data_IF_001895502052
#
_entry.id   IF_001895502052
#
_cell.length_a   1.000
_cell.length_b   1.000
_cell.length_c   1.000
_cell.angle_alpha   90.00
_cell.angle_beta   90.00
_cell.angle_gamma   90.00
#
_symmetry.space_group_name_H-M   'P 1'
#
loop_
_entity.id
_entity.type
_entity.pdbx_description
1 polymer ?
#
# COMPACT_ATOMS: atom_id res chain seq x y z
N UNK A 1 5.94 -25.16 17.71
CA UNK A 1 4.71 -24.49 18.13
C UNK A 1 5.35 -23.47 18.65
N UNK A 2 6.36 -22.84 19.06
CA UNK A 2 6.59 -21.26 19.71
C UNK A 2 6.32 -20.63 18.86
N UNK A 3 6.59 -20.77 17.15
CA UNK A 3 6.38 -20.08 16.03
C UNK A 3 5.25 -19.47 15.84
N UNK A 4 4.35 -19.81 15.60
CA UNK A 4 2.76 -19.54 15.24
C UNK A 4 2.36 -18.63 16.01
N UNK A 5 2.90 -18.61 17.67
CA UNK A 5 2.32 -17.39 18.52
C UNK A 5 3.04 -16.07 18.12
N UNK A 6 4.23 -16.18 17.72
CA UNK A 6 5.23 -14.70 17.50
C UNK A 6 4.64 -14.36 16.51
N UNK A 7 4.43 -14.61 15.12
CA UNK A 7 3.20 -13.80 14.14
C UNK A 7 2.25 -13.28 14.33
N UNK A 8 1.46 -14.00 15.67
CA UNK A 8 -0.18 -13.92 15.92
C UNK A 8 0.09 -12.08 16.44
N UNK A 9 1.04 -12.45 17.59
CA UNK A 9 1.35 -10.92 18.02
C UNK A 9 1.77 -9.82 16.93
N UNK A 10 2.65 -9.70 16.09
CA UNK A 10 2.84 -8.64 15.47
C UNK A 10 1.47 -8.10 14.68
N UNK A 11 0.39 -9.21 14.01
CA UNK A 11 -0.61 -9.22 13.43
C UNK A 11 -1.43 -7.83 14.12
N UNK A 12 -1.53 -8.41 15.36
CA UNK A 12 -2.74 -7.55 16.56
C UNK A 12 -1.91 -6.60 16.69
N UNK A 13 -0.55 -5.63 17.00
CA UNK A 13 -0.17 -4.75 17.40
C UNK A 13 -0.07 -3.96 16.19
N UNK A 14 -0.13 -4.14 15.24
CA UNK A 14 -0.24 -3.45 13.76
C UNK A 14 -1.61 -3.26 13.55
N UNK A 15 -2.47 -3.84 13.76
CA UNK A 15 -4.31 -3.41 13.62
C UNK A 15 -4.48 -2.64 14.84
N UNK A 16 -4.51 -3.01 16.06
CA UNK A 16 -4.71 -1.67 16.65
C UNK A 16 -3.43 -0.72 16.40
N UNK A 17 -2.76 -0.26 16.23
CA UNK A 17 -2.29 1.05 15.53
C UNK A 17 -3.17 1.54 14.57
N UNK A 18 -3.15 0.51 13.70
CA UNK A 18 -4.14 1.39 12.30
C UNK A 18 -5.10 1.76 12.68
N UNK A 19 -5.62 1.30 13.69
CA UNK A 19 -6.98 1.75 14.65
C UNK A 19 -7.04 3.14 15.02
N UNK A 20 -6.16 2.91 15.74
CA UNK A 20 -5.35 4.16 16.87
C UNK A 20 -5.22 5.28 15.51
N UNK A 21 -3.97 5.14 14.51
CA UNK A 21 -3.86 6.15 13.69
C UNK A 21 -5.14 6.48 12.80
N UNK A 22 -6.48 5.91 12.37
CA UNK A 22 -7.04 5.96 11.91
C UNK A 22 -8.57 7.04 12.50
N UNK A 23 -8.73 6.95 14.07
CA UNK A 23 -9.47 7.21 15.14
C UNK A 23 -9.02 9.10 14.91
N UNK A 24 -7.38 9.37 15.28
CA UNK A 24 -7.22 10.41 15.22
C UNK A 24 -6.77 11.09 13.78
N UNK A 25 -7.08 10.38 12.56
CA UNK A 25 -7.16 10.97 11.30
C UNK A 25 -8.89 11.62 11.55
N UNK A 26 -9.40 10.80 11.66
CA UNK A 26 -11.33 11.12 11.80
C UNK A 26 -11.21 12.52 12.40
N UNK A 27 -10.75 12.37 13.93
CA UNK A 27 -10.68 13.32 14.34
C UNK A 27 -10.13 15.27 14.17
N UNK A 28 -9.38 14.80 13.11
CA UNK A 28 -8.42 15.89 12.77
C UNK A 28 -9.29 16.31 11.51
N UNK A 29 -9.99 15.49 10.60
CA UNK A 29 -10.99 15.70 9.35
C UNK A 29 -12.37 16.22 9.91
N UNK A 30 -12.72 15.89 11.04
CA UNK A 30 -13.82 16.33 11.92
C UNK A 30 -13.57 17.72 12.66
N UNK A 31 -12.55 18.05 12.64
CA UNK A 31 -11.76 19.79 13.09
C UNK A 31 -11.55 20.41 12.36
N UNK A 32 -11.24 19.84 11.23
CA UNK A 32 -10.87 20.88 10.00
C UNK A 32 -11.94 21.25 9.53
N UNK A 33 -12.94 19.84 9.40
CA UNK A 33 -13.98 20.21 8.87
C UNK A 33 -15.24 21.41 9.52
N UNK A 34 -14.96 21.24 10.98
CA UNK A 34 -15.64 22.55 11.86
C UNK A 34 -15.07 23.74 11.91
N UNK A 35 -14.28 24.32 11.80
CA UNK A 35 -13.23 25.22 11.64
C UNK A 35 -13.19 25.72 10.32
N UNK A 36 -13.54 25.17 9.39
CA UNK A 36 -13.80 25.64 7.74
C UNK A 36 -14.96 25.54 7.62
N UNK A 37 -15.73 24.81 7.70
CA UNK A 37 -17.53 25.26 7.51
C UNK A 37 -17.86 26.80 7.45
N UNK A 38 -18.10 27.49 8.44
CA UNK A 38 -18.39 28.72 7.78
C UNK A 38 -18.03 29.86 6.29
N UNK A 39 -16.38 28.98 6.58
CA UNK A 39 -15.84 29.32 5.18
C UNK A 39 -16.39 29.05 4.06
N UNK A 40 -17.13 27.80 3.73
CA UNK A 40 -17.31 26.74 2.67
C UNK A 40 -18.70 27.69 2.48
N UNK A 41 -19.39 27.74 3.73
CA UNK A 41 -21.12 28.39 3.32
C UNK A 41 -20.93 29.74 2.66
N UNK A 42 -19.70 30.37 3.32
CA UNK A 42 -19.67 31.88 2.40
C UNK A 42 -19.27 31.72 1.02
N UNK A 43 -18.34 30.96 0.61
CA UNK A 43 -17.26 30.54 -0.74
C UNK A 43 -18.68 29.72 -1.72
N UNK A 44 -19.08 29.03 -0.87
CA UNK A 44 -19.95 27.94 -2.25
C UNK A 44 -21.45 27.79 -1.72
N UNK A 45 -22.22 28.51 -1.24
CA UNK A 45 -23.32 28.55 -0.85
C UNK A 45 -23.91 29.82 -0.93
N UNK A 46 -23.48 30.68 -1.24
CA UNK A 46 -23.65 32.59 -1.18
C UNK A 46 -23.32 32.59 -2.61
N UNK A 47 -22.48 32.13 -3.78
CA UNK A 47 -21.84 32.28 -4.76
C UNK A 47 -22.46 31.44 -5.77
N UNK A 48 -22.48 32.26 -7.36
CA UNK A 48 -22.84 30.91 -8.32
C UNK A 48 -21.96 29.75 -8.16
N UNK A 49 -21.96 28.55 -8.43
CA UNK A 49 -21.29 27.45 -8.80
C UNK A 49 -20.23 27.59 -9.45
N UNK A 50 -19.02 27.52 -9.35
CA UNK A 50 -17.99 27.86 -10.07
C UNK A 50 -17.33 26.10 -10.22
N UNK A 51 -16.15 26.18 -11.37
CA UNK A 51 -15.45 25.16 -11.25
C UNK A 51 -14.45 24.46 -9.92
N UNK A 52 -14.43 26.06 -9.36
CA UNK A 52 -13.25 25.84 -8.50
C UNK A 52 -14.19 25.36 -6.75
N UNK A 53 -15.60 25.80 -6.76
CA UNK A 53 -15.79 25.53 -6.16
C UNK A 53 -16.56 24.53 -5.93
N UNK A 54 -17.00 23.77 -6.68
CA UNK A 54 -16.92 22.10 -7.17
C UNK A 54 -16.17 21.64 -6.20
N UNK A 55 -14.96 21.54 -7.24
CA UNK A 55 -13.11 21.14 -7.03
C UNK A 55 -13.22 20.99 -5.40
N UNK A 56 -13.46 22.23 -4.62
CA UNK A 56 -12.83 22.20 -3.69
C UNK A 56 -14.20 21.66 -2.50
N UNK A 57 -15.32 21.49 -2.88
CA UNK A 57 -16.57 20.61 -2.59
C UNK A 57 -16.23 18.84 -2.49
N UNK A 58 -16.05 19.08 -3.79
CA UNK A 58 -15.76 17.25 -3.55
C UNK A 58 -13.96 17.09 -2.93
N UNK A 59 -13.34 17.32 -2.74
CA UNK A 59 -11.63 17.21 -2.18
C UNK A 59 -12.53 16.67 -0.81
N UNK A 60 -13.51 17.90 -0.05
CA UNK A 60 -13.78 17.99 1.24
C UNK A 60 -14.71 16.63 1.55
N UNK A 61 -15.61 16.57 0.61
CA UNK A 61 -16.64 15.28 0.78
C UNK A 61 -15.95 14.22 0.84
N UNK A 62 -15.16 13.86 -0.22
CA UNK A 62 -14.11 12.56 -0.78
C UNK A 62 -13.33 12.17 0.87
N UNK A 63 -12.80 13.20 1.62
CA UNK A 63 -11.89 12.97 2.80
C UNK A 63 -13.21 12.38 3.85
N UNK A 64 -14.39 13.34 4.19
CA UNK A 64 -15.42 12.85 5.53
C UNK A 64 -15.91 11.31 4.89
N UNK A 65 -15.84 10.89 3.64
CA UNK A 65 -16.65 9.84 3.19
C UNK A 65 -15.76 9.16 3.26
N UNK A 66 -14.46 9.18 2.76
CA UNK A 66 -13.64 8.16 3.16
C UNK A 66 -13.28 7.48 4.70
N UNK A 67 -13.42 8.65 5.48
CA UNK A 67 -13.13 8.69 7.52
C UNK A 67 -14.62 7.48 7.22
N UNK A 68 -15.92 8.22 7.27
CA UNK A 68 -17.05 7.53 7.60
C UNK A 68 -17.01 6.05 7.38
N UNK A 69 -16.56 5.42 5.96
CA UNK A 69 -16.75 4.49 5.51
C UNK A 69 -15.68 3.25 6.79
N UNK A 70 -14.74 3.80 7.01
CA UNK A 70 -13.44 3.47 8.23
C UNK A 70 -14.63 2.93 9.58
N UNK A 71 -15.27 3.70 9.60
CA UNK A 71 -16.18 3.68 10.86
C UNK A 71 -17.70 2.64 10.65
N UNK A 72 -17.91 2.10 9.55
CA UNK A 72 -18.86 1.23 9.37
C UNK A 72 -18.56 -0.05 9.92
N UNK A 73 -19.22 -0.70 10.60
CA UNK A 73 -19.44 -2.25 11.16
C UNK A 73 -18.65 -3.51 10.00
N UNK A 74 -17.55 -3.82 10.24
CA UNK A 74 -17.22 -4.78 8.84
C UNK A 74 -17.56 -5.89 9.71
N UNK A 75 -18.71 -6.56 8.40
CA UNK A 75 -19.55 -7.62 7.70
C UNK A 75 -19.06 -7.96 6.90
N UNK A 76 -19.27 -9.12 6.31
CA UNK A 76 -18.91 -9.95 4.93
C UNK A 76 -19.62 -9.29 3.98
N UNK A 77 -20.95 -8.43 4.16
CA UNK A 77 -21.93 -7.64 3.19
C UNK A 77 -20.84 -6.74 3.00
N UNK A 78 -21.01 -5.85 4.06
CA UNK A 78 -20.01 -4.63 4.33
C UNK A 78 -19.01 -4.92 3.04
N UNK A 79 -18.00 -5.40 3.67
CA UNK A 79 -16.68 -5.58 3.21
C UNK A 79 -16.85 -5.90 1.34
N UNK A 80 -17.75 -6.25 1.03
CA UNK A 80 -18.21 -6.65 -0.42
C UNK A 80 -18.70 -5.18 -0.71
N UNK A 81 -19.70 -4.97 -0.24
CA UNK A 81 -20.15 -3.74 -0.88
C UNK A 81 -19.24 -2.20 -0.73
N UNK A 82 -18.37 -1.95 0.86
CA UNK A 82 -18.02 -0.59 0.81
C UNK A 82 -16.23 -0.63 -0.22
N UNK A 83 -16.17 -1.88 -0.17
CA UNK A 83 -14.61 -2.05 -0.93
C UNK A 83 -14.57 -0.99 -2.37
N UNK A 84 -15.62 -1.30 -2.99
CA UNK A 84 -15.37 -0.54 -4.64
C UNK A 84 -15.75 1.08 -4.35
N UNK A 85 -16.04 1.26 -2.91
CA UNK A 85 -16.55 2.87 -2.92
C UNK A 85 -15.02 3.21 -2.18
N UNK A 86 -14.45 2.94 -1.42
CA UNK A 86 -13.41 2.88 -0.87
C UNK A 86 -12.31 3.33 -1.76
N UNK A 87 -12.09 2.47 -2.68
CA UNK A 87 -11.60 2.61 -3.97
C UNK A 87 -11.54 3.30 -4.71
N UNK A 88 -13.06 4.02 -5.33
CA UNK A 88 -13.44 4.82 -6.08
C UNK A 88 -13.22 6.59 -5.13
N UNK A 89 -12.99 6.54 -4.31
CA UNK A 89 -12.75 7.67 -3.08
C UNK A 89 -11.02 7.87 -3.51
N UNK A 90 -10.52 6.96 -2.96
CA UNK A 90 -9.23 7.14 -3.14
C UNK A 90 -8.66 7.42 -4.53
N UNK A 91 -8.88 6.76 -5.77
CA UNK A 91 -8.61 7.14 -6.92
C UNK A 91 -9.33 8.98 -7.06
N UNK A 92 -10.41 8.79 -6.69
CA UNK A 92 -11.13 10.49 -6.47
C UNK A 92 -10.26 11.31 -6.14
N UNK A 93 -9.37 11.36 -5.01
CA UNK A 93 -8.79 11.94 -4.12
C UNK A 93 -7.04 11.90 -4.63
N UNK A 94 -6.16 11.20 -5.72
CA UNK A 94 -5.47 11.41 -6.39
C UNK A 94 -5.51 11.86 -7.53
N UNK A 95 -7.13 11.91 -8.19
CA UNK A 95 -7.34 12.87 -9.34
C UNK A 95 -7.57 14.22 -9.05
N UNK A 96 -7.59 14.65 -7.92
CA UNK A 96 -7.98 15.56 -6.98
C UNK A 96 -6.46 16.04 -6.91
N UNK A 97 -5.91 15.58 -6.59
CA UNK A 97 -3.82 16.09 -6.31
C UNK A 97 -3.55 16.35 -7.05
N UNK A 98 -3.81 15.77 -8.17
CA UNK A 98 -3.27 15.41 -9.35
C UNK A 98 -3.67 16.73 -10.13
N UNK A 99 -4.61 17.34 -10.19
CA UNK A 99 -5.43 18.47 -10.75
C UNK A 99 -4.89 19.80 -9.89
N UNK A 100 -5.10 19.57 -8.61
CA UNK A 100 -4.75 20.54 -7.86
C UNK A 100 -3.08 21.32 -7.97
N UNK A 101 -2.35 19.79 -7.95
CA UNK A 101 -0.87 20.49 -8.56
C UNK A 101 -0.80 21.23 -9.97
N UNK A 102 -1.40 20.50 -11.29
CA UNK A 102 -1.33 21.24 -11.94
C UNK A 102 -2.26 22.47 -12.79
N UNK A 103 -3.47 23.11 -11.43
CA UNK A 103 -3.70 24.03 -11.59
C UNK A 103 -2.71 24.96 -10.84
N UNK A 104 -1.80 24.93 -9.64
CA UNK A 104 -0.73 25.52 -9.29
C UNK A 104 0.40 25.95 -10.44
N UNK A 105 0.58 24.72 -10.55
CA UNK A 105 1.76 25.11 -12.07
C UNK A 105 1.46 25.87 -13.16
N UNK A 106 -0.02 25.90 -13.51
CA UNK A 106 -0.84 26.93 -14.13
C UNK A 106 -0.96 28.43 -13.83
N UNK A 107 -0.77 28.37 -12.56
CA UNK A 107 -1.29 29.72 -11.95
C UNK A 107 0.05 30.27 -11.87
N UNK A 108 1.54 29.94 -11.81
CA UNK A 108 2.43 30.43 -11.90
C UNK A 108 3.19 30.89 -13.12
N UNK A 109 2.57 30.49 -13.80
CA UNK A 109 3.16 30.42 -15.67
C UNK A 109 2.26 31.20 -16.67
N UNK A 110 2.16 32.28 -15.81
CA UNK A 110 0.95 33.05 -16.22
C UNK A 110 0.74 33.49 -17.97
N UNK A 111 2.49 33.58 -18.33
CA UNK A 111 2.29 34.60 -19.69
C UNK A 111 2.89 33.91 -20.98
N UNK A 112 2.89 32.27 -20.83
CA UNK A 112 3.87 31.88 -22.02
C UNK A 112 2.89 30.82 -22.35
N UNK A 113 2.87 30.68 -23.60
CA UNK A 113 1.95 29.36 -24.26
C UNK A 113 2.71 27.92 -24.00
N UNK A 114 3.51 27.79 -23.22
CA UNK A 114 4.18 26.64 -22.41
C UNK A 114 3.03 26.35 -21.45
N UNK A 115 2.00 27.21 -20.61
CA UNK A 115 1.37 26.61 -19.86
C UNK A 115 0.30 25.75 -19.65
N UNK A 116 -0.32 25.53 -20.51
CA UNK A 116 -1.02 24.50 -21.01
C UNK A 116 -0.56 23.07 -21.08
N UNK A 117 0.27 23.13 -21.83
CA UNK A 117 1.61 22.18 -22.04
C UNK A 117 1.59 21.31 -20.80
N UNK A 118 2.34 22.25 -20.05
CA UNK A 118 2.91 22.41 -18.16
C UNK A 118 1.64 21.78 -17.45
N UNK A 119 0.15 22.09 -17.56
CA UNK A 119 -0.76 21.65 -16.86
C UNK A 119 -0.98 20.47 -16.92
N UNK A 120 -1.12 19.80 -18.32
CA UNK A 120 -1.26 18.75 -18.84
C UNK A 120 -0.37 17.90 -18.62
N UNK A 121 1.09 18.07 -18.97
CA UNK A 121 2.19 17.21 -18.49
C UNK A 121 2.02 17.00 -16.87
N UNK A 122 1.92 17.74 -15.99
CA UNK A 122 1.53 17.16 -14.52
C UNK A 122 0.30 16.66 -14.07
N UNK A 123 -0.61 16.68 -14.66
CA UNK A 123 -1.71 16.02 -14.81
C UNK A 123 -1.58 14.70 -15.22
N UNK A 124 -0.88 14.32 -16.67
CA UNK A 124 -0.36 13.09 -17.05
C UNK A 124 0.28 12.35 -16.04
N UNK A 125 1.58 12.95 -15.50
CA UNK A 125 2.20 12.65 -14.39
C UNK A 125 1.78 12.06 -13.13
N UNK A 126 0.70 12.40 -12.35
CA UNK A 126 -0.22 12.70 -11.77
C UNK A 126 -0.92 11.38 -11.65
N UNK A 127 -1.45 10.88 -12.93
CA UNK A 127 -2.13 9.95 -12.97
C UNK A 127 -1.68 8.76 -13.28
N UNK A 128 -0.25 8.26 -13.15
CA UNK A 128 0.27 7.11 -13.47
C UNK A 128 0.13 6.41 -12.28
N UNK A 129 -0.30 7.15 -10.77
CA UNK A 129 -0.26 6.10 -9.72
C UNK A 129 -1.78 5.32 -9.75
N UNK A 130 -2.67 6.40 -10.28
CA UNK A 130 -3.94 5.92 -10.71
C UNK A 130 -4.21 4.64 -11.52
N UNK A 131 -3.37 4.92 -12.47
CA UNK A 131 -3.36 3.60 -13.84
C UNK A 131 -2.70 2.08 -12.96
N UNK A 132 -1.61 2.48 -12.45
CA UNK A 132 -0.74 1.43 -11.57
C UNK A 132 -1.61 1.05 -10.54
N UNK A 133 -2.26 1.53 -9.69
CA UNK A 133 -3.34 0.85 -8.95
C UNK A 133 -4.26 0.17 -9.29
N UNK A 134 -4.83 1.24 -9.87
CA UNK A 134 -6.15 0.67 -10.74
C UNK A 134 -5.76 -1.08 -11.38
N UNK A 135 -4.70 -1.07 -11.77
CA UNK A 135 -4.06 -2.68 -12.43
C UNK A 135 -4.21 -3.89 -11.16
N UNK A 136 -3.34 -2.88 -10.03
CA UNK A 136 -3.63 -3.79 -9.25
C UNK A 136 -4.52 -4.71 -8.61
N UNK A 137 -5.47 -3.46 -8.09
CA UNK A 137 -6.66 -3.65 -7.85
C UNK A 137 -7.61 -4.56 -8.76
N UNK A 138 -7.22 -4.47 -9.91
CA UNK A 138 -8.49 -5.38 -10.96
C UNK A 138 -7.59 -7.07 -10.77
N UNK A 139 -6.53 -7.35 -10.46
CA UNK A 139 -6.08 -8.68 -9.48
C UNK A 139 -6.43 -8.94 -8.33
N UNK A 140 -7.09 -8.19 -7.51
CA UNK A 140 -7.48 -8.23 -6.04
C UNK A 140 -8.29 -8.91 -5.58
N UNK A 141 -8.22 -10.25 -4.83
CA UNK A 141 -9.25 -10.86 -4.39
C UNK A 141 -9.67 -10.18 -3.15
N UNK A 142 -10.60 -10.03 -3.49
CA UNK A 142 -11.11 -9.77 -1.35
C UNK A 142 -11.58 -11.06 -0.61
N UNK A 143 -10.89 -11.51 0.15
CA UNK A 143 -11.92 -12.93 1.25
C UNK A 143 -11.79 -12.24 2.47
N UNK A 144 -12.68 -12.64 3.12
CA UNK A 144 -12.85 -11.97 4.33
C UNK A 144 -12.53 -13.52 5.87
N UNK A 145 -12.39 -12.81 6.81
CA UNK A 145 -11.26 -13.25 7.32
C UNK A 145 -11.58 -13.68 8.94
N UNK A 146 -12.32 -13.81 9.47
CA UNK A 146 -13.24 -14.45 10.94
C UNK A 146 -12.33 -13.86 12.38
N UNK A 147 -11.00 -14.22 12.24
CA UNK A 147 -10.01 -14.93 13.28
C UNK A 147 -8.49 -13.67 13.03
N UNK A 148 -8.17 -12.75 13.94
CA UNK A 148 -9.05 -12.74 15.34
C UNK A 148 -9.95 -11.41 15.14
N UNK A 149 -9.53 -10.58 14.12
CA UNK A 149 -10.52 -9.83 14.20
C UNK A 149 -11.32 -9.54 12.63
N UNK A 150 -12.97 -9.08 12.55
CA UNK A 150 -13.53 -9.26 11.29
C UNK A 150 -12.70 -7.92 10.27
N UNK A 151 -11.89 -8.79 9.38
CA UNK A 151 -11.33 -7.88 8.41
C UNK A 151 -11.52 -8.29 7.00
N UNK A 152 -11.52 -7.49 6.03
CA UNK A 152 -11.12 -7.73 4.49
C UNK A 152 -9.46 -7.61 4.13
N UNK A 153 -9.27 -9.18 3.65
CA UNK A 153 -7.86 -9.42 3.25
C UNK A 153 -7.73 -9.81 1.96
N UNK A 154 -6.93 -8.71 1.12
CA UNK A 154 -6.66 -8.55 0.52
C UNK A 154 -6.15 -9.80 -0.34
N UNK A 155 -5.75 -10.52 -1.52
CA UNK A 155 -5.06 -11.68 -2.15
C UNK A 155 -4.71 -10.92 -3.27
N UNK A 156 -3.94 -10.27 -3.45
CA UNK A 156 -3.15 -10.43 -4.78
C UNK A 156 -2.92 -11.71 -5.83
N UNK A 157 -3.33 -11.97 -6.89
CA UNK A 157 -3.31 -13.14 -7.81
C UNK A 157 -2.30 -13.06 -8.46
N UNK A 158 -1.18 -13.22 -8.24
CA UNK A 158 -0.10 -12.98 -8.79
C UNK A 158 -0.12 -14.41 -10.24
N UNK A 159 0.26 -14.09 -11.66
CA UNK A 159 0.44 -15.23 -12.48
C UNK A 159 1.76 -15.90 -12.54
N UNK A 160 1.18 -16.65 -12.27
CA UNK A 160 2.64 -17.69 -12.08
C UNK A 160 3.90 -17.27 -13.37
N UNK A 161 3.75 -16.17 -14.54
CA UNK A 161 4.54 -16.08 -15.22
C UNK A 161 4.99 -14.73 -14.92
N UNK A 162 4.74 -13.92 -13.55
CA UNK A 162 5.35 -12.73 -13.37
C UNK A 162 6.22 -12.77 -11.93
N UNK A 163 6.19 -14.08 -11.38
CA UNK A 163 6.52 -14.75 -10.44
C UNK A 163 8.00 -14.68 -10.52
N UNK A 164 8.01 -15.64 -12.19
CA UNK A 164 9.22 -15.93 -12.89
C UNK A 164 10.07 -14.51 -12.54
N UNK A 165 9.29 -13.26 -13.33
CA UNK A 165 10.70 -11.84 -13.43
C UNK A 165 10.89 -11.33 -12.52
N UNK A 166 9.66 -11.39 -11.52
CA UNK A 166 9.99 -10.62 -10.11
C UNK A 166 11.36 -11.71 -9.82
N UNK A 167 11.13 -12.72 -9.77
CA UNK A 167 12.87 -13.68 -8.83
C UNK A 167 13.80 -13.37 -9.76
N UNK A 168 13.75 -13.37 -10.98
CA UNK A 168 14.80 -12.84 -11.50
C UNK A 168 15.49 -11.60 -11.51
N UNK A 169 15.11 -11.03 -11.25
CA UNK A 169 14.94 -9.41 -11.07
C UNK A 169 15.72 -9.30 -9.68
N UNK A 170 15.01 -10.06 -8.92
CA UNK A 170 15.19 -10.23 -7.01
C UNK A 170 16.84 -11.01 -7.23
N UNK A 171 16.79 -11.95 -7.83
CA UNK A 171 18.61 -12.36 -8.55
C UNK A 171 19.54 -12.33 -8.96
N UNK A 172 18.96 -11.15 -10.03
CA UNK A 172 19.97 -10.64 -10.60
C UNK A 172 20.48 -9.32 -9.60
N UNK A 173 19.49 -8.47 -9.01
CA UNK A 173 19.92 -7.43 -8.07
C UNK A 173 20.73 -8.28 -6.90
N UNK A 174 20.90 -9.29 -6.65
CA UNK A 174 21.42 -9.59 -5.29
C UNK A 174 22.90 -10.11 -5.99
N UNK A 175 22.99 -10.62 -7.41
CA UNK A 175 24.05 -10.96 -7.77
C UNK A 175 24.74 -10.06 -7.84
N UNK A 176 24.61 -8.17 -8.50
CA UNK A 176 24.86 -7.33 -8.50
C UNK A 176 25.61 -6.50 -7.31
N UNK A 177 25.32 -6.88 -5.99
CA UNK A 177 26.04 -6.46 -4.62
C UNK A 177 27.69 -6.61 -4.77
N UNK A 178 28.73 -5.98 -4.66
CA UNK A 178 29.86 -6.07 -4.72
C UNK A 178 29.99 -6.94 -3.25
N UNK A 179 31.21 -7.57 -3.38
CA UNK A 179 31.05 -8.88 -2.16
C UNK A 179 31.73 -8.00 -0.98
N UNK A 180 31.66 -7.07 -0.45
CA UNK A 180 32.29 -6.36 0.67
C UNK A 180 31.27 -4.97 1.52
N UNK A 181 29.88 -5.16 0.71
CA UNK A 181 29.50 -4.10 1.26
C UNK A 181 28.39 -4.79 2.99
N UNK A 182 28.42 -3.99 3.78
CA UNK A 182 28.02 -4.18 4.91
C UNK A 182 26.32 -4.35 4.62
N UNK A 183 25.53 -6.07 4.60
CA UNK A 183 24.22 -5.62 4.81
C UNK A 183 23.71 -4.49 5.80
N UNK A 184 22.45 -3.68 4.79
CA UNK A 184 21.98 -2.69 4.98
C UNK A 184 20.36 -3.51 5.57
N UNK A 185 20.00 -3.50 6.70
CA UNK A 185 19.28 -4.36 7.12
C UNK A 185 17.48 -4.22 6.65
N UNK A 186 17.28 -2.77 5.92
CA UNK A 186 16.36 -2.34 4.95
C UNK A 186 16.35 -3.44 4.04
N UNK A 187 16.94 -3.52 3.13
CA UNK A 187 16.67 -4.10 1.46
C UNK A 187 16.42 -5.54 1.70
N UNK A 188 16.32 -6.81 2.85
CA UNK A 188 16.38 -7.80 2.90
C UNK A 188 14.45 -8.10 3.05
N UNK A 189 13.38 -7.18 3.36
CA UNK A 189 11.92 -7.60 3.20
C UNK A 189 11.69 -8.16 2.21
N UNK A 190 12.23 -7.34 0.69
CA UNK A 190 11.61 -7.50 -0.56
C UNK A 190 12.27 -8.77 -0.75
N UNK A 191 12.82 -9.39 -0.99
CA UNK A 191 13.83 -10.45 -1.06
C UNK A 191 13.41 -11.76 -0.30
N UNK A 192 12.58 -11.02 0.48
CA UNK A 192 11.57 -12.80 0.97
C UNK A 192 10.32 -12.61 0.56
N UNK A 193 9.39 -11.86 0.22
CA UNK A 193 8.38 -11.75 -0.72
C UNK A 193 8.48 -12.32 -1.38
N UNK A 194 9.81 -12.20 -2.39
CA UNK A 194 9.94 -12.87 -3.86
C UNK A 194 9.84 -14.60 -3.36
N UNK A 195 10.62 -14.91 -2.33
CA UNK A 195 10.61 -16.69 -2.13
C UNK A 195 9.45 -17.26 -1.46
N UNK A 196 8.41 -16.57 -0.91
CA UNK A 196 7.18 -16.68 -0.59
C UNK A 196 6.05 -17.08 -1.66
N UNK A 197 6.52 -15.94 -2.70
CA UNK A 197 5.73 -16.63 -3.90
C UNK A 197 6.08 -17.65 -4.92
N UNK A 198 7.37 -18.31 -4.52
CA UNK A 198 7.86 -19.24 -5.52
C UNK A 198 7.42 -20.54 -4.69
N UNK A 199 6.58 -20.56 -3.63
CA UNK A 199 6.16 -21.80 -3.19
C UNK A 199 6.86 -22.55 -2.34
N UNK A 200 8.13 -21.90 -2.27
CA UNK A 200 9.12 -22.17 -1.20
C UNK A 200 8.70 -22.09 0.46
N UNK A 201 8.31 -22.97 1.40
CA UNK A 201 7.66 -22.77 2.88
C UNK A 201 9.26 -21.84 3.54
N UNK A 202 9.39 -20.66 3.75
CA UNK A 202 10.25 -19.91 4.35
C UNK A 202 9.82 -19.95 5.93
N UNK A 203 10.63 -21.01 6.57
CA UNK A 203 10.59 -21.13 8.13
C UNK A 203 11.42 -20.44 8.25
N UNK A 204 10.96 -19.31 8.52
CA UNK A 204 11.03 -17.54 9.86
C UNK A 204 12.55 -17.73 10.15
N UNK A 205 12.89 -16.11 10.31
CA UNK A 205 13.75 -15.80 10.76
C UNK A 205 13.86 -15.66 12.13
N UNK A 206 14.76 -16.21 13.31
CA UNK A 206 15.36 -15.93 14.14
C UNK A 206 16.26 -14.96 14.69
N UNK A 207 15.89 -13.88 15.36
CA UNK A 207 16.23 -12.34 15.36
C UNK A 207 17.59 -13.14 16.79
N UNK A 208 18.65 -13.23 16.88
CA UNK A 208 19.51 -13.56 17.81
C UNK A 208 19.97 -12.37 17.69
N UNK A 209 20.42 -11.54 19.20
CA UNK A 209 21.01 -10.28 19.60
C UNK A 209 22.39 -10.18 19.09
N UNK A 210 23.27 -11.15 17.95
CA UNK A 210 24.25 -11.20 17.53
C UNK A 210 24.53 -10.98 15.93
N UNK A 211 23.06 -10.68 15.46
CA UNK A 211 23.01 -10.49 13.87
C UNK A 211 23.42 -11.69 13.01
N UNK A 212 23.63 -12.97 13.33
CA UNK A 212 23.82 -14.21 12.47
C UNK A 212 22.81 -14.48 12.01
N UNK A 213 22.53 -14.83 10.79
CA UNK A 213 21.21 -15.40 9.92
C UNK A 213 21.91 -17.18 10.01
N UNK A 214 20.84 -17.92 10.71
CA UNK A 214 20.72 -19.60 10.89
C UNK A 214 19.43 -19.87 9.80
N UNK A 215 20.12 -20.36 8.87
CA UNK A 215 19.41 -21.00 7.49
C UNK A 215 18.68 -22.55 8.51
N UNK A 216 17.61 -23.19 8.40
CA UNK A 216 17.43 -24.18 9.34
C UNK A 216 16.79 -24.86 7.99
N UNK A 217 17.59 -25.96 7.53
CA UNK A 217 17.10 -27.06 6.95
C UNK A 217 16.21 -27.91 7.34
N UNK A 218 14.61 -27.97 7.24
CA UNK A 218 13.76 -28.55 8.17
C UNK A 218 13.37 -30.13 7.99
N UNK A 219 14.59 -31.23 6.65
CA UNK A 219 14.73 -31.59 6.34
C UNK A 219 15.85 -33.12 7.20
N UNK A 220 15.65 -34.16 7.75
CA UNK A 220 16.78 -34.33 8.54
C UNK A 220 18.30 -35.30 7.49
N UNK A 221 19.02 -33.42 7.17
CA UNK A 221 20.21 -33.68 6.03
C UNK A 221 20.96 -33.28 6.90
N UNK A 222 21.90 -34.63 7.08
CA UNK A 222 23.37 -34.28 7.96
C UNK A 222 24.29 -32.49 7.62
N UNK A 223 24.23 -32.27 6.78
CA UNK A 223 24.80 -31.00 5.90
C UNK A 223 24.32 -30.08 4.89
N UNK A 224 24.22 -29.20 5.28
CA UNK A 224 24.11 -28.17 4.12
C UNK A 224 25.08 -27.21 3.76
N UNK A 225 25.46 -27.82 2.09
CA UNK A 225 26.60 -26.99 1.43
C UNK A 225 25.79 -25.71 0.96
N UNK A 226 26.88 -24.59 0.90
CA UNK A 226 25.85 -23.43 0.10
C UNK A 226 26.89 -22.98 -1.35
N UNK A 227 27.31 -24.22 -2.20
CA UNK A 227 27.72 -23.90 -3.37
C UNK A 227 26.60 -24.45 -4.08
N UNK A 228 26.01 -23.31 -5.09
CA UNK A 228 25.39 -23.46 -6.31
C UNK A 228 24.20 -24.39 -6.30
N UNK A 229 24.03 -25.69 -5.67
CA UNK A 229 23.39 -26.88 -6.01
C UNK A 229 22.85 -27.35 -4.31
N UNK A 230 21.65 -27.04 -3.85
CA UNK A 230 20.87 -27.66 -3.01
C UNK A 230 20.93 -29.28 -2.98
N UNK A 231 21.43 -30.06 -3.28
CA UNK A 231 21.88 -31.19 -3.59
C UNK A 231 22.00 -32.11 -2.23
N UNK A 232 20.89 -33.17 -1.49
CA UNK A 232 21.38 -33.09 -0.48
C UNK A 232 21.69 -34.84 -0.51
N UNK A 233 22.91 -34.95 -0.14
CA UNK A 233 23.69 -36.05 0.03
C UNK A 233 23.12 -37.00 0.61
N UNK A 234 22.52 -38.24 0.01
CA UNK A 234 21.42 -39.41 0.95
C UNK A 234 22.94 -39.90 1.02
N UNK A 235 23.25 -40.73 2.64
CA UNK A 235 24.14 -41.90 3.43
C UNK A 235 24.15 -43.19 3.27
#
# INVERSE_FOLDING_TARGET
MSDSVLGEQGAIEEYYTGNRVQAGLLGLVAYEYVITFGQEVACVWQKPISATSVLLLSTRWVMVLYQAIWVTPSGVESCRRWEPVSQLLLFTSWAQIAVFSGLRVYALWHDSRLRHVLLVAVILLGCIPIATNSFAWSRMQTMYTDLPFASCVYRVDVPKHLSTIALLHAQWRTRLRPAGGHPHVDEDIYALEAAAAGGAEVVRRDLTPSGWYHIFCNHPCSRCRTDGDVLCEQR
#
